data_IF_613653911645
#
_entry.id   IF_613653911645
#
_cell.length_a   1.000
_cell.length_b   1.000
_cell.length_c   1.000
_cell.angle_alpha   90.00
_cell.angle_beta   90.00
_cell.angle_gamma   90.00
#
_symmetry.space_group_name_H-M   'P 1'
#
loop_
_entity.id
_entity.type
_entity.pdbx_description
1 polymer ?
#
# COMPACT_ATOMS: atom_id res chain seq x y z
N UNK A 1 6.29 14.94 24.59
CA UNK A 1 5.48 16.19 23.65
C UNK A 1 5.40 16.12 22.90
N UNK A 2 3.76 15.73 22.41
CA UNK A 2 3.07 15.72 21.01
C UNK A 2 2.54 16.57 20.28
N UNK A 3 2.80 16.53 18.65
CA UNK A 3 2.46 17.62 18.03
C UNK A 3 1.14 17.67 18.07
N UNK A 4 0.55 19.18 17.72
CA UNK A 4 -0.39 19.39 17.96
C UNK A 4 -0.35 19.87 16.32
N UNK A 5 -1.88 19.66 15.35
CA UNK A 5 -2.15 19.79 14.41
C UNK A 5 -2.82 21.18 14.47
N UNK A 6 -2.77 22.79 13.67
CA UNK A 6 -3.35 23.57 13.32
C UNK A 6 -2.96 24.40 11.94
N UNK A 7 -4.65 24.46 11.46
CA UNK A 7 -4.37 24.86 10.41
C UNK A 7 -3.86 23.82 9.33
N UNK A 8 -3.66 22.54 9.40
CA UNK A 8 -3.29 22.05 8.48
C UNK A 8 -1.23 21.70 8.72
N UNK A 9 -0.89 22.15 9.28
CA UNK A 9 0.55 22.51 9.71
C UNK A 9 0.61 21.97 11.51
N UNK A 10 1.86 21.12 11.50
CA UNK A 10 2.09 20.57 12.82
C UNK A 10 3.30 21.73 13.75
N UNK A 11 2.79 21.93 14.88
CA UNK A 11 3.39 22.87 15.77
C UNK A 11 3.49 21.89 17.35
N UNK A 12 4.50 22.41 17.52
CA UNK A 12 4.62 22.11 19.44
C UNK A 12 5.46 23.49 20.02
N UNK A 13 4.58 22.89 21.09
CA UNK A 13 4.18 24.16 22.11
C UNK A 13 5.19 24.19 22.82
N UNK A 14 6.55 24.57 22.46
CA UNK A 14 7.67 24.87 23.28
C UNK A 14 7.81 26.03 24.32
N UNK A 15 7.79 25.74 26.23
CA UNK A 15 7.81 26.73 26.44
C UNK A 15 9.46 27.21 27.18
N UNK A 16 10.03 27.52 26.30
CA UNK A 16 11.18 28.65 26.76
C UNK A 16 11.63 29.47 27.55
N UNK A 17 12.39 28.74 28.65
CA UNK A 17 12.04 29.61 29.86
C UNK A 17 13.53 30.61 29.96
N UNK A 18 12.79 31.96 29.62
CA UNK A 18 14.18 33.02 30.38
C UNK A 18 14.30 33.19 31.75
N UNK A 19 15.47 33.72 31.74
CA UNK A 19 16.12 33.93 33.49
C UNK A 19 15.04 34.71 33.86
N UNK A 20 14.17 35.46 33.55
CA UNK A 20 13.41 36.65 33.92
C UNK A 20 12.29 36.78 34.21
N UNK A 21 11.77 35.14 34.92
CA UNK A 21 10.67 33.80 34.94
C UNK A 21 9.41 34.72 33.98
N UNK A 22 9.68 35.12 32.74
CA UNK A 22 8.34 35.76 31.85
C UNK A 22 8.48 34.03 31.11
N UNK A 23 7.76 33.07 30.88
CA UNK A 23 7.83 31.88 29.91
C UNK A 23 7.06 32.64 28.51
N UNK A 24 8.19 32.75 27.81
CA UNK A 24 6.93 33.38 26.66
C UNK A 24 6.59 31.66 25.96
N UNK A 25 5.35 31.60 25.59
CA UNK A 25 5.08 30.58 24.64
C UNK A 25 5.27 30.92 22.55
N UNK A 26 6.26 30.12 22.36
CA UNK A 26 6.79 30.31 21.03
C UNK A 26 6.38 28.48 20.33
N UNK A 27 5.76 29.32 19.14
CA UNK A 27 5.13 28.60 18.02
C UNK A 27 6.30 27.81 17.55
N UNK A 28 6.82 26.79 17.17
CA UNK A 28 7.71 26.32 16.36
C UNK A 28 6.89 25.51 15.27
N UNK A 29 7.26 25.56 13.62
CA UNK A 29 6.60 24.66 12.79
C UNK A 29 7.97 23.69 12.28
N UNK A 30 7.51 22.17 12.29
CA UNK A 30 8.00 21.67 11.56
C UNK A 30 7.77 20.46 11.23
N UNK A 31 8.35 19.63 10.12
CA UNK A 31 8.19 19.07 9.31
C UNK A 31 7.87 17.31 9.97
N UNK A 32 6.75 16.65 10.31
CA UNK A 32 7.07 15.51 10.66
C UNK A 32 6.97 14.48 9.40
N UNK A 33 7.48 13.52 9.59
CA UNK A 33 7.03 12.31 9.11
C UNK A 33 6.15 11.08 9.14
N UNK A 34 5.51 11.00 8.19
CA UNK A 34 4.28 10.26 8.30
C UNK A 34 4.84 8.85 8.88
N UNK A 35 4.09 8.34 9.77
CA UNK A 35 4.44 6.79 10.38
C UNK A 35 3.11 5.89 10.15
N UNK A 36 3.91 4.87 9.41
CA UNK A 36 2.68 3.67 8.81
C UNK A 36 2.42 2.64 9.69
N UNK A 37 1.37 2.46 10.09
CA UNK A 37 0.80 1.30 11.29
C UNK A 37 0.55 0.14 10.72
N UNK A 38 -0.59 -0.14 9.97
CA UNK A 38 -1.12 -1.08 9.25
C UNK A 38 -1.50 -0.13 7.78
N UNK A 39 -1.84 -1.59 6.92
CA UNK A 39 -2.73 -1.94 5.95
C UNK A 39 -3.48 -2.66 5.44
N UNK A 40 -4.47 -2.57 4.70
CA UNK A 40 -5.07 -3.37 4.20
C UNK A 40 -5.01 -4.44 3.00
N UNK A 41 -5.27 -5.55 2.67
CA UNK A 41 -5.11 -6.42 1.56
C UNK A 41 -5.84 -6.21 0.74
N UNK A 42 -5.87 -5.87 -0.78
CA UNK A 42 -6.92 -6.29 -1.71
C UNK A 42 -7.23 -7.32 -2.93
N UNK A 43 -7.97 -7.69 -3.32
CA UNK A 43 -8.30 -7.77 -4.43
C UNK A 43 -7.03 -7.78 -5.80
N UNK A 44 -7.31 -8.74 -6.45
CA UNK A 44 -6.10 -8.93 -7.43
C UNK A 44 -6.55 -7.75 -8.65
N UNK A 45 -7.61 -7.97 -9.17
CA UNK A 45 -7.98 -6.94 -9.59
C UNK A 45 -8.14 -5.20 -9.24
N UNK A 46 -7.20 -4.62 -8.08
CA UNK A 46 -7.12 -3.64 -7.73
C UNK A 46 -8.58 -3.11 -6.54
N UNK A 47 -8.21 -2.03 -6.28
CA UNK A 47 -9.42 -1.00 -5.23
C UNK A 47 -8.88 -0.28 -4.24
N UNK A 48 -9.69 0.22 -3.62
CA UNK A 48 -9.24 1.29 -2.88
C UNK A 48 -7.98 0.32 -1.47
N UNK A 49 -7.18 0.99 -0.94
CA UNK A 49 -6.29 0.55 -0.15
C UNK A 49 -6.42 1.87 0.93
N UNK A 50 -5.77 0.97 1.97
CA UNK A 50 -6.43 1.96 3.16
C UNK A 50 -5.02 1.93 3.77
N UNK A 51 -4.34 2.82 4.45
CA UNK A 51 -3.41 3.19 5.19
C UNK A 51 -3.80 3.38 6.57
N UNK A 52 -3.49 2.88 7.68
CA UNK A 52 -3.50 3.72 8.78
C UNK A 52 -2.53 4.07 9.25
N UNK A 53 -1.92 5.36 10.31
CA UNK A 53 -0.89 5.91 10.39
C UNK A 53 -1.24 6.65 11.12
N UNK A 54 0.04 7.75 11.29
CA UNK A 54 0.27 9.11 11.74
C UNK A 54 1.11 10.61 10.97
N UNK A 55 0.17 11.28 11.58
CA UNK A 55 0.76 12.33 9.95
C UNK A 55 1.20 12.16 8.63
N UNK A 56 -0.20 11.14 8.23
CA UNK A 56 -0.53 10.93 6.85
C UNK A 56 -0.72 12.00 5.97
N UNK A 57 -0.46 12.55 4.24
CA UNK A 57 -0.92 13.40 4.30
C UNK A 57 -1.39 13.01 2.68
N UNK A 58 -2.28 14.15 1.62
CA UNK A 58 -2.83 14.06 0.49
C UNK A 58 -1.74 14.44 -0.40
N UNK A 59 -0.64 14.67 0.15
CA UNK A 59 0.20 14.99 -1.03
C UNK A 59 1.50 13.56 -1.06
N UNK A 60 1.07 12.62 -0.25
CA UNK A 60 2.42 11.46 -0.26
C UNK A 60 2.20 11.09 -1.21
N UNK A 61 3.50 10.73 -2.25
CA UNK A 61 3.68 9.71 -3.20
C UNK A 61 3.87 8.12 -2.69
N UNK A 62 3.14 7.50 -3.39
CA UNK A 62 2.76 6.29 -2.10
C UNK A 62 3.20 4.83 -3.71
N UNK A 63 3.96 3.62 -3.49
CA UNK A 63 3.94 3.02 -4.17
C UNK A 63 4.16 1.33 -3.94
N UNK A 64 3.83 0.09 -4.28
CA UNK A 64 4.29 -1.07 -3.46
C UNK A 64 5.03 -1.60 -5.05
N UNK A 65 6.45 -2.08 -3.81
CA UNK A 65 7.31 -2.54 -4.82
C UNK A 65 7.73 -4.04 -4.47
N UNK A 66 7.43 -4.66 -5.29
CA UNK A 66 8.39 -6.74 -5.08
C UNK A 66 9.53 -5.87 -5.00
N UNK A 67 9.78 -7.16 -3.63
CA UNK A 67 11.19 -7.59 -3.25
C UNK A 67 12.25 -7.60 -4.59
N UNK A 68 11.77 -8.23 -6.02
CA UNK A 68 12.69 -8.83 -7.20
C UNK A 68 12.50 -7.90 -8.47
N UNK A 69 13.06 -7.07 -8.73
CA UNK A 69 13.26 -6.16 -9.82
C UNK A 69 12.41 -6.08 -10.82
N UNK A 70 10.85 -5.55 -9.84
CA UNK A 70 9.89 -4.74 -10.99
C UNK A 70 10.32 -3.19 -11.17
N UNK A 71 11.08 -2.54 -12.22
CA UNK A 71 11.38 -1.23 -12.22
C UNK A 71 9.99 -0.16 -11.64
N UNK A 72 8.67 -0.40 -11.74
CA UNK A 72 7.77 0.48 -11.71
C UNK A 72 7.24 -0.31 -10.72
N UNK A 73 6.96 -0.08 -9.39
CA UNK A 73 5.80 -0.20 -7.88
C UNK A 73 4.61 -0.25 -8.37
N UNK A 74 3.66 -0.82 -8.09
CA UNK A 74 2.52 -0.67 -7.88
C UNK A 74 1.82 0.79 -7.45
N UNK A 75 1.66 2.02 -8.35
CA UNK A 75 1.33 3.15 -7.99
C UNK A 75 0.24 3.21 -7.22
N UNK A 76 -0.21 3.97 -6.02
CA UNK A 76 -1.62 4.21 -5.52
C UNK A 76 -1.88 5.50 -5.35
N UNK A 77 -3.01 5.74 -6.16
CA UNK A 77 -3.33 6.69 -7.08
C UNK A 77 -4.65 7.54 -5.98
N UNK A 78 -5.59 8.68 -6.55
CA UNK A 78 -6.53 9.89 -5.77
C UNK A 78 -6.75 9.72 -4.20
N UNK A 79 -5.19 9.88 -3.35
CA UNK A 79 -5.20 10.01 -2.04
C UNK A 79 -6.36 10.83 -1.27
N UNK A 80 -6.91 10.35 -0.58
CA UNK A 80 -7.98 10.82 0.24
C UNK A 80 -6.88 10.55 2.01
N UNK A 81 -7.29 11.04 2.87
CA UNK A 81 -7.39 11.77 4.19
C UNK A 81 -8.72 11.85 5.23
N UNK A 82 -8.73 11.10 6.29
CA UNK A 82 -9.68 11.37 7.43
C UNK A 82 -9.31 10.85 8.78
N UNK A 83 -10.09 11.38 9.82
CA UNK A 83 -9.38 11.06 10.88
C UNK A 83 -8.24 11.49 11.26
N UNK A 84 -8.12 13.10 11.33
CA UNK A 84 -6.92 13.89 11.42
C UNK A 84 -5.51 12.96 10.77
N UNK A 85 -5.30 12.84 9.79
CA UNK A 85 -4.53 12.37 9.13
C UNK A 85 -3.90 11.08 9.39
N UNK A 86 -4.83 9.85 10.30
CA UNK A 86 -4.77 9.03 10.67
C UNK A 86 -4.94 7.86 9.74
N UNK A 87 -5.75 8.33 8.55
CA UNK A 87 -6.35 7.34 7.87
C UNK A 87 -6.19 7.61 6.53
N UNK A 88 -5.54 7.23 5.87
CA UNK A 88 -5.17 7.52 4.47
C UNK A 88 -5.85 5.96 3.26
N UNK A 89 -7.02 6.18 2.21
CA UNK A 89 -7.08 6.14 1.63
C UNK A 89 -6.87 6.32 -0.32
N UNK A 90 -6.06 5.08 -0.95
CA UNK A 90 -5.65 5.31 -2.32
C UNK A 90 -6.34 4.04 -2.95
N UNK A 91 -6.31 4.27 -4.77
CA UNK A 91 -6.80 3.44 -5.62
C UNK A 91 -4.89 3.05 -6.14
N UNK A 92 -5.14 1.41 -5.89
CA UNK A 92 -4.58 0.72 -6.75
C UNK A 92 -5.40 -0.03 -7.91
N UNK A 93 -4.85 0.00 -9.50
CA UNK A 93 -5.28 -0.68 -10.42
C UNK A 93 -4.91 -2.10 -10.55
N UNK A 94 -5.44 -2.97 -10.40
CA UNK A 94 -5.25 -4.12 -10.78
C UNK A 94 -4.96 -4.68 -12.24
N UNK A 95 -4.29 -5.24 -13.34
CA UNK A 95 -3.18 -5.30 -14.28
C UNK A 95 -3.48 -6.84 -14.89
N UNK A 96 -4.49 -7.81 -15.76
CA UNK A 96 -4.27 -8.53 -15.51
C UNK A 96 -3.27 -9.53 -15.81
N UNK A 97 -2.23 -10.74 -15.35
CA UNK A 97 -1.32 -11.25 -15.99
C UNK A 97 -1.35 -11.50 -17.64
N UNK A 98 -2.56 -12.03 -17.93
CA UNK A 98 -3.24 -12.06 -19.32
C UNK A 98 -2.51 -11.17 -20.46
N UNK A 99 -2.86 -9.88 -19.97
CA UNK A 99 -2.79 -8.61 -20.65
C UNK A 99 -1.62 -8.34 -20.76
N UNK A 100 -0.38 -8.52 -20.00
CA UNK A 100 1.17 -8.85 -19.93
C UNK A 100 1.62 -9.35 -21.11
N UNK A 101 0.88 -9.97 -22.03
CA UNK A 101 1.15 -10.48 -23.00
C UNK A 101 1.32 -9.33 -24.44
N UNK A 102 0.14 -8.28 -24.25
CA UNK A 102 -0.25 -7.31 -25.10
C UNK A 102 0.67 -5.95 -25.32
N UNK A 103 1.04 -6.02 -24.57
CA UNK A 103 2.00 -4.72 -24.02
C UNK A 103 3.39 -5.03 -23.96
N UNK A 104 4.24 -4.99 -24.82
CA UNK A 104 5.65 -5.64 -24.67
C UNK A 104 6.87 -5.71 -23.60
N UNK A 105 7.82 -6.20 -23.60
CA UNK A 105 8.60 -6.45 -22.73
C UNK A 105 9.60 -5.74 -21.71
N UNK A 106 8.78 -4.51 -21.92
CA UNK A 106 9.11 -3.06 -20.68
C UNK A 106 8.53 -3.00 -19.69
N UNK A 107 6.97 -3.70 -18.48
CA UNK A 107 6.56 -2.96 -18.02
C UNK A 107 5.74 -4.39 -17.24
N UNK A 108 6.83 -4.94 -16.35
CA UNK A 108 6.06 -5.92 -15.37
C UNK A 108 5.47 -5.50 -14.07
N UNK A 109 4.51 -4.59 -14.73
CA UNK A 109 3.58 -4.43 -13.38
C UNK A 109 3.14 -5.18 -12.48
N UNK A 110 3.70 -5.61 -12.11
CA UNK A 110 3.39 -6.74 -10.58
C UNK A 110 1.83 -6.42 -10.31
N UNK A 111 0.84 -6.44 -10.64
CA UNK A 111 -0.54 -6.37 -9.58
C UNK A 111 -0.76 -7.48 -8.92
N UNK A 112 0.10 -7.93 -8.87
CA UNK A 112 -0.23 -9.89 -7.64
C UNK A 112 0.99 -10.03 -6.66
N UNK A 113 0.90 -10.71 -5.72
CA UNK A 113 1.56 -11.22 -5.00
C UNK A 113 1.40 -10.54 -3.65
N UNK A 114 2.09 -11.00 -2.58
CA UNK A 114 2.35 -10.79 -1.15
C UNK A 114 3.99 -10.00 -0.81
N UNK A 115 3.70 -9.44 0.12
CA UNK A 115 4.42 -8.86 0.55
C UNK A 115 5.56 -8.05 -0.28
N UNK A 116 5.26 -6.73 -0.71
CA UNK A 116 4.93 -5.74 -1.59
C UNK A 116 5.75 -4.52 -0.40
N UNK A 117 6.83 -4.16 -0.56
CA UNK A 117 7.36 -3.24 0.53
C UNK A 117 6.41 -2.05 0.02
N UNK A 118 6.22 -1.39 1.15
CA UNK A 118 5.80 0.21 1.12
C UNK A 118 6.54 1.24 0.72
N UNK A 119 6.67 2.05 -0.37
CA UNK A 119 7.35 2.90 -0.92
C UNK A 119 6.43 4.66 -0.13
N UNK A 120 6.32 5.36 0.34
CA UNK A 120 5.53 6.51 1.00
C UNK A 120 6.88 7.43 0.95
N UNK A 121 6.61 8.71 0.60
CA UNK A 121 7.48 9.64 0.43
C UNK A 121 6.61 11.04 0.43
N UNK A 122 7.10 12.43 1.43
CA UNK A 122 6.05 13.42 1.35
C UNK A 122 7.28 14.52 1.08
N UNK A 123 7.30 14.97 -0.05
CA UNK A 123 8.06 15.97 -0.33
C UNK A 123 9.62 15.63 -0.09
N UNK A 124 9.91 14.09 -0.95
CA UNK A 124 11.30 13.74 -1.19
C UNK A 124 11.71 13.11 0.63
N UNK A 125 10.68 12.83 1.53
CA UNK A 125 11.16 12.72 2.97
C UNK A 125 10.15 11.33 2.98
N UNK A 126 10.65 10.29 3.25
CA UNK A 126 10.46 8.79 3.52
C UNK A 126 9.23 8.51 4.44
N UNK A 127 8.92 7.82 4.29
CA UNK A 127 7.78 7.21 5.66
C UNK A 127 8.31 6.61 6.94
N UNK A 128 8.24 6.73 7.58
CA UNK A 128 8.70 5.58 8.84
C UNK A 128 7.89 4.46 9.39
N UNK A 129 8.23 3.18 8.57
CA UNK A 129 7.45 1.94 8.94
C UNK A 129 8.18 0.93 9.82
N UNK A 130 8.06 1.04 10.99
CA UNK A 130 9.07 0.42 11.91
C UNK A 130 8.55 -1.27 12.01
N UNK A 131 7.37 -1.40 11.71
CA UNK A 131 6.90 -2.53 12.02
C UNK A 131 7.27 -3.54 10.65
N UNK A 132 8.36 -3.15 9.65
CA UNK A 132 8.29 -3.52 8.12
C UNK A 132 6.79 -3.90 7.71
N UNK A 133 5.97 -2.98 7.97
CA UNK A 133 4.42 -3.74 7.48
C UNK A 133 4.74 -3.76 5.36
N UNK A 134 3.90 -4.30 5.19
CA UNK A 134 3.87 -4.77 3.29
C UNK A 134 2.64 -4.93 3.08
N UNK A 135 2.43 -4.80 2.03
CA UNK A 135 0.95 -4.33 1.15
C UNK A 135 1.19 -6.30 0.27
N UNK A 136 -0.18 -6.69 0.41
CA UNK A 136 -0.51 -7.95 0.03
C UNK A 136 -1.61 -7.96 -0.74
N UNK A 137 -1.79 -8.58 -1.94
CA UNK A 137 -3.24 -9.22 -2.52
C UNK A 137 -4.01 -10.02 -2.33
N UNK A 138 -5.08 -10.65 -1.74
CA UNK A 138 -5.73 -11.45 -1.11
C UNK A 138 -5.06 -12.63 -2.01
N UNK A 139 -4.82 -14.23 -1.64
CA UNK A 139 -4.19 -15.34 -2.26
C UNK A 139 -5.21 -16.05 -3.34
N UNK A 140 -4.99 -16.23 -3.80
CA UNK A 140 -5.74 -17.50 -5.37
C UNK A 140 -6.75 -18.01 -4.23
N UNK A 141 -7.82 -18.60 -4.20
CA UNK A 141 -8.76 -19.06 -3.63
C UNK A 141 -9.37 -20.32 -4.73
N UNK A 142 -9.83 -21.70 -4.41
CA UNK A 142 -10.24 -22.49 -5.33
C UNK A 142 -11.83 -22.63 -4.77
N UNK A 143 -12.69 -22.78 -5.61
CA UNK A 143 -14.37 -23.01 -4.77
C UNK A 143 -14.53 -24.23 -5.34
N UNK A 144 -14.16 -24.91 -6.66
CA UNK A 144 -14.60 -25.94 -6.91
C UNK A 144 -14.05 -25.94 -8.09
N UNK A 145 -14.07 -27.69 -8.89
CA UNK A 145 -14.52 -27.88 -10.10
C UNK A 145 -15.44 -28.60 -10.42
N UNK A 146 -15.99 -28.61 -11.97
CA UNK A 146 -17.46 -29.09 -11.78
C UNK A 146 -16.95 -30.60 -12.20
N UNK A 147 -16.18 -31.26 -12.61
CA UNK A 147 -15.23 -32.61 -12.78
C UNK A 147 -14.89 -32.37 -14.15
N UNK A 148 -14.85 -33.66 -15.04
CA UNK A 148 -14.19 -33.66 -16.17
C UNK A 148 -15.47 -33.38 -17.36
N UNK A 149 -14.98 -32.54 -18.05
CA UNK A 149 -15.65 -32.41 -19.48
C UNK A 149 -15.71 -33.74 -20.50
N UNK A 150 -16.47 -34.28 -21.40
CA UNK A 150 -16.18 -35.30 -22.24
C UNK A 150 -14.63 -34.81 -23.16
N UNK A 151 -14.52 -33.28 -23.38
CA UNK A 151 -13.58 -32.81 -24.13
C UNK A 151 -11.92 -32.60 -23.07
N UNK A 152 -12.06 -33.53 -21.90
CA UNK A 152 -10.22 -33.62 -20.91
C UNK A 152 -10.38 -31.82 -20.49
N UNK A 153 -11.23 -31.21 -20.84
CA UNK A 153 -10.93 -29.81 -19.79
C UNK A 153 -11.58 -29.56 -18.52
N UNK A 154 -10.74 -29.58 -17.48
CA UNK A 154 -10.49 -29.11 -16.57
C UNK A 154 -11.03 -27.46 -16.01
N UNK A 155 -12.46 -27.61 -15.64
CA UNK A 155 -13.12 -25.56 -15.59
C UNK A 155 -12.59 -25.71 -13.86
N UNK A 156 -11.80 -24.69 -13.65
CA UNK A 156 -11.72 -24.52 -12.07
C UNK A 156 -12.08 -22.99 -11.67
N UNK A 157 -13.13 -23.18 -10.57
CA UNK A 157 -13.80 -21.83 -10.45
C UNK A 157 -12.78 -21.12 -9.40
N UNK A 158 -13.22 -20.06 -8.91
CA UNK A 158 -12.12 -19.16 -7.66
C UNK A 158 -11.75 -18.51 -8.08
N UNK A 159 -11.24 -17.46 -7.12
CA UNK A 159 -11.02 -16.38 -7.24
C UNK A 159 -9.38 -15.82 -7.20
N UNK A 160 -8.54 -14.17 -7.54
CA UNK A 160 -7.58 -14.04 -7.48
C UNK A 160 -6.49 -14.91 -8.66
N UNK A 161 -7.10 -15.65 -9.31
CA UNK A 161 -6.49 -16.34 -10.19
C UNK A 161 -5.73 -15.31 -11.45
N UNK A 162 -5.98 -14.20 -11.53
CA UNK A 162 -5.35 -13.71 -12.44
C UNK A 162 -4.34 -12.68 -12.45
N UNK A 163 -3.28 -13.84 -11.98
CA UNK A 163 -1.48 -13.68 -11.29
C UNK A 163 -0.80 -14.04 -12.27
N UNK A 164 0.47 -13.38 -12.57
CA UNK A 164 1.56 -14.05 -13.25
C UNK A 164 1.89 -15.05 -12.49
N UNK A 165 2.39 -16.00 -13.76
CA UNK A 165 3.06 -17.39 -12.82
C UNK A 165 1.92 -18.48 -11.82
N UNK A 166 0.76 -17.97 -11.99
CA UNK A 166 -0.17 -18.93 -11.35
C UNK A 166 0.27 -20.68 -12.35
N UNK A 167 0.27 -21.15 -11.07
CA UNK A 167 0.31 -22.82 -11.01
C UNK A 167 -0.63 -23.70 -10.34
N UNK A 168 -1.34 -24.49 -11.22
CA UNK A 168 -2.75 -25.33 -10.65
C UNK A 168 -1.61 -26.61 -10.93
N UNK A 169 -1.86 -27.33 -10.07
CA UNK A 169 -1.33 -28.83 -9.52
C UNK A 169 -2.73 -29.60 -9.82
N UNK A 170 -3.05 -30.97 -10.26
CA UNK A 170 -4.21 -31.54 -10.18
C UNK A 170 -3.69 -33.05 -10.37
N UNK A 171 -4.21 -33.18 -9.01
CA UNK A 171 -3.36 -34.68 -8.55
C UNK A 171 -2.73 -34.73 -7.05
N UNK A 172 -2.15 -35.83 -7.03
CA UNK A 172 -1.62 -35.91 -5.59
C UNK A 172 -0.69 -35.25 -5.25
N UNK A 173 -0.28 -34.30 -4.54
CA UNK A 173 1.11 -33.68 -4.19
C UNK A 173 1.90 -35.03 -3.69
N UNK A 174 3.45 -34.24 -4.50
CA UNK A 174 4.52 -35.39 -3.92
C UNK A 174 5.23 -34.19 -3.37
#
# INVERSE_FOLDING_TARGET
>A
MTPKLLHGLHYLDITVGIPDHQNIQKQYEFAVKPVILKINSILISGGEVTIYGKYLSPRAAISFRSPRGAPSGIPCNNITIYEDNTILKCNVTGISGQEIKLVGIGERRITSGHNHEIFMSIKGRNAINPDNITFSFYPPTVYGSPGKSDNRLITIFGGNFNRIGLKIFIGKEQ
#
